data_IF_671052653908
#
_entry.id   IF_671052653908
#
_cell.length_a   1.000
_cell.length_b   1.000
_cell.length_c   1.000
_cell.angle_alpha   90.00
_cell.angle_beta   90.00
_cell.angle_gamma   90.00
#
_symmetry.space_group_name_H-M   'P 1'
#
loop_
_entity.id
_entity.type
_entity.pdbx_description
1 polymer ?
#
# COMPACT_ATOMS: atom_id res chain seq x y z
N UNK A 1 -6.01 -35.13 -4.95
CA UNK A 1 -4.70 -34.49 -5.05
C UNK A 1 -5.48 -32.98 -3.96
N UNK A 2 -4.62 -32.44 -2.86
CA UNK A 2 -5.43 -31.65 -2.49
C UNK A 2 -4.32 -30.34 -2.14
N UNK A 3 -5.35 -29.25 -2.94
CA UNK A 3 -5.03 -27.85 -2.97
C UNK A 3 -4.72 -26.75 -2.00
N UNK A 4 -5.95 -26.88 -1.12
CA UNK A 4 -5.94 -26.30 0.02
C UNK A 4 -4.35 -25.12 0.30
N UNK A 5 -3.45 -26.22 1.11
CA UNK A 5 -2.23 -25.29 1.21
C UNK A 5 -1.55 -24.70 0.08
N UNK A 6 -1.50 -25.12 -0.92
CA UNK A 6 -0.77 -24.28 -2.72
C UNK A 6 -2.06 -22.98 -2.55
N UNK A 7 -3.19 -23.12 -1.96
CA UNK A 7 -4.24 -21.90 -2.13
C UNK A 7 -4.11 -20.88 -1.01
N UNK A 8 -4.00 -21.41 0.16
CA UNK A 8 -3.02 -20.61 1.33
C UNK A 8 -1.69 -19.40 1.27
N UNK A 9 -1.10 -20.51 0.78
CA UNK A 9 -0.19 -19.82 0.08
C UNK A 9 0.15 -18.85 -0.62
N UNK A 10 -0.78 -18.96 -2.18
CA UNK A 10 -1.20 -17.95 -2.67
C UNK A 10 -2.00 -16.55 -2.27
N UNK A 11 -2.62 -17.21 -1.26
CA UNK A 11 -3.66 -15.95 -0.64
C UNK A 11 -2.63 -15.11 0.27
N UNK A 12 -1.70 -16.00 0.96
CA UNK A 12 -0.69 -14.76 1.39
C UNK A 12 -0.15 -14.26 0.65
N UNK A 13 0.26 -14.55 -0.41
CA UNK A 13 1.04 -13.38 -1.50
C UNK A 13 0.12 -12.63 -1.81
N UNK A 14 -1.34 -12.77 -2.35
CA UNK A 14 -2.22 -11.29 -2.32
C UNK A 14 -2.42 -10.38 -1.27
N UNK A 15 -2.18 -10.75 0.11
CA UNK A 15 -2.14 -10.33 1.01
C UNK A 15 -1.50 -9.22 1.49
N UNK A 16 0.08 -10.04 1.31
CA UNK A 16 1.38 -9.01 1.08
C UNK A 16 1.51 -7.96 -0.12
N UNK A 17 0.82 -8.44 -1.48
CA UNK A 17 0.64 -7.47 -2.27
C UNK A 17 0.07 -6.16 -1.77
N UNK A 18 -1.39 -6.64 -1.00
CA UNK A 18 -2.74 -5.27 -0.71
C UNK A 18 -2.00 -4.44 -0.01
N UNK A 19 -1.11 -5.17 1.43
CA UNK A 19 -0.10 -4.10 1.86
C UNK A 19 0.69 -3.06 1.35
N UNK A 20 1.34 -4.16 0.08
CA UNK A 20 2.41 -2.96 0.05
C UNK A 20 1.84 -1.87 -1.02
N UNK A 21 0.96 -2.34 -1.93
CA UNK A 21 -0.31 -1.32 -2.40
C UNK A 21 -1.11 -0.08 -1.78
N UNK A 22 -1.12 -0.66 -0.19
CA UNK A 22 -1.42 0.40 0.28
C UNK A 22 -0.45 1.25 1.03
N UNK A 23 0.91 1.11 0.73
CA UNK A 23 1.91 1.81 0.61
C UNK A 23 2.34 2.81 -0.25
N UNK A 24 1.76 2.73 -1.10
CA UNK A 24 1.92 3.53 -2.99
C UNK A 24 0.60 4.08 -2.40
N UNK A 25 0.68 5.16 -2.13
CA UNK A 25 -0.21 6.45 -2.37
C UNK A 25 0.19 7.72 -2.89
N UNK A 26 -0.73 7.95 -4.37
CA UNK A 26 -0.13 9.06 -4.92
C UNK A 26 -0.74 10.51 -4.24
N UNK A 27 0.21 10.78 -3.28
CA UNK A 27 0.37 12.49 -2.40
C UNK A 27 -1.10 12.54 -2.26
N UNK A 28 -1.72 11.93 -1.85
CA UNK A 28 -3.10 11.70 -0.55
C UNK A 28 -2.87 12.56 0.54
N UNK A 29 -3.09 13.22 1.21
CA UNK A 29 -3.41 13.85 2.59
C UNK A 29 -3.41 12.40 3.04
N UNK A 30 -2.37 12.24 4.30
CA UNK A 30 -2.24 11.21 5.34
C UNK A 30 -1.93 11.89 6.33
N UNK A 31 -2.62 12.02 7.68
CA UNK A 31 -2.16 12.16 8.40
C UNK A 31 -0.75 12.14 9.06
N UNK A 32 -0.03 10.74 9.07
CA UNK A 32 0.92 10.27 9.55
C UNK A 32 2.22 11.08 8.62
N UNK A 33 1.98 11.87 7.82
CA UNK A 33 3.02 13.18 7.24
C UNK A 33 3.59 14.14 8.01
N UNK A 34 2.27 14.27 8.84
CA UNK A 34 2.70 15.69 10.32
C UNK A 34 2.67 15.09 11.70
N UNK A 35 1.97 13.68 11.84
CA UNK A 35 1.39 13.07 13.23
C UNK A 35 3.07 13.11 13.85
N UNK A 36 4.13 13.32 13.64
CA UNK A 36 5.38 13.38 14.54
C UNK A 36 5.87 14.35 14.21
N UNK A 37 5.52 15.68 13.69
CA UNK A 37 6.50 16.95 13.66
C UNK A 37 6.37 17.59 15.15
N UNK A 38 7.38 18.23 15.23
CA UNK A 38 7.87 18.32 17.04
C UNK A 38 7.33 20.10 16.61
N UNK A 39 6.57 20.10 17.59
CA UNK A 39 5.94 21.96 18.01
C UNK A 39 6.84 21.77 19.28
N UNK A 40 7.08 23.13 19.38
CA UNK A 40 7.23 23.83 20.58
C UNK A 40 6.22 24.62 21.08
N UNK A 41 5.72 23.97 22.34
CA UNK A 41 4.61 24.39 22.93
C UNK A 41 4.72 23.83 24.30
N UNK A 42 4.45 25.15 25.35
CA UNK A 42 4.61 25.23 26.97
C UNK A 42 5.54 25.19 27.17
N UNK A 43 6.67 25.43 26.64
CA UNK A 43 8.14 25.32 26.90
C UNK A 43 8.71 23.95 26.62
N UNK A 44 8.04 23.14 25.93
CA UNK A 44 9.01 21.95 25.66
C UNK A 44 8.83 21.62 24.46
N UNK A 45 9.11 20.46 23.95
CA UNK A 45 8.52 20.59 22.20
C UNK A 45 7.59 18.73 22.52
N UNK A 46 6.57 19.07 22.37
CA UNK A 46 5.15 17.77 21.57
C UNK A 46 5.32 17.33 20.47
N UNK A 47 4.99 15.97 20.10
CA UNK A 47 4.50 15.58 18.91
C UNK A 47 3.30 16.49 18.43
N UNK A 48 3.10 16.77 17.43
CA UNK A 48 1.82 17.37 16.83
C UNK A 48 0.52 16.66 17.18
N UNK A 49 1.05 14.98 17.10
CA UNK A 49 -0.73 14.27 17.63
C UNK A 49 -0.74 14.69 19.00
N UNK A 50 -0.20 14.37 19.98
CA UNK A 50 -0.29 15.67 21.38
C UNK A 50 -1.15 16.82 21.67
N UNK A 51 -0.65 17.24 20.58
CA UNK A 51 -1.47 18.82 20.08
C UNK A 51 -2.96 19.33 19.69
N UNK A 52 -3.05 18.62 18.94
CA UNK A 52 -4.30 18.44 17.96
C UNK A 52 -4.70 17.10 17.54
N UNK A 53 -5.39 17.22 16.97
CA UNK A 53 -6.46 16.57 15.99
C UNK A 53 -6.01 16.72 14.93
N UNK A 54 -5.73 15.61 14.00
CA UNK A 54 -5.24 15.82 12.80
C UNK A 54 -6.31 14.67 11.99
N UNK A 55 -7.43 15.91 10.63
CA UNK A 55 -8.04 14.45 9.98
C UNK A 55 -8.28 14.81 8.43
N UNK A 56 -8.57 14.30 7.42
CA UNK A 56 -8.24 14.55 6.21
C UNK A 56 -10.08 14.27 5.51
N UNK A 57 -10.34 15.39 5.67
CA UNK A 57 -11.88 15.81 5.12
C UNK A 57 -11.82 15.38 3.21
N UNK A 58 -10.68 15.47 2.71
CA UNK A 58 -10.58 15.43 1.42
C UNK A 58 -8.88 14.55 0.80
N UNK A 59 -8.82 13.96 -0.36
CA UNK A 59 -7.54 13.35 -0.38
C UNK A 59 -6.41 14.60 -0.71
N UNK A 60 -6.79 15.60 -0.38
CA UNK A 60 -5.92 16.94 -1.12
C UNK A 60 -5.73 17.53 0.11
N UNK A 61 -6.43 17.46 1.26
CA UNK A 61 -6.36 18.06 2.41
C UNK A 61 -5.97 17.75 4.01
N UNK A 62 -5.07 18.42 4.49
CA UNK A 62 -4.82 17.71 5.68
C UNK A 62 -5.73 19.02 7.20
N UNK A 63 -6.46 18.67 8.06
CA UNK A 63 -7.14 19.53 8.67
C UNK A 63 -6.26 19.25 9.95
N UNK A 64 -5.94 20.20 10.70
CA UNK A 64 -5.18 20.24 11.96
C UNK A 64 -6.52 20.99 12.61
N UNK A 65 -6.94 20.47 13.78
CA UNK A 65 -7.60 20.84 14.77
C UNK A 65 -7.03 21.12 16.22
N UNK A 66 -6.38 21.95 16.57
CA UNK A 66 -5.44 21.95 18.04
C UNK A 66 -6.39 21.84 19.25
N UNK A 67 -6.29 21.37 19.96
CA UNK A 67 -6.75 20.92 21.51
C UNK A 67 -6.87 22.27 21.96
N UNK A 68 -5.93 23.03 22.25
CA UNK A 68 -5.82 24.77 22.59
C UNK A 68 -4.86 25.60 21.32
N UNK A 69 -6.65 26.73 21.40
CA UNK A 69 -6.30 27.38 20.02
C UNK A 69 -4.39 28.57 20.77
N UNK A 70 -4.24 28.83 22.10
CA UNK A 70 -2.80 29.21 21.92
C UNK A 70 -1.61 29.22 21.12
N UNK A 71 -1.83 28.07 20.75
CA UNK A 71 -0.53 27.28 20.52
C UNK A 71 -0.55 26.85 18.86
N UNK A 72 -1.99 27.39 18.10
CA UNK A 72 -2.18 27.52 16.81
C UNK A 72 -1.09 27.45 15.91
N UNK A 73 -0.32 29.00 16.17
CA UNK A 73 0.90 29.31 15.77
C UNK A 73 2.33 28.72 15.73
N UNK A 74 2.10 28.33 16.86
CA UNK A 74 3.70 27.16 16.91
C UNK A 74 3.57 26.58 15.61
N UNK A 75 2.13 25.45 16.32
CA UNK A 75 1.58 24.15 15.28
C UNK A 75 2.10 25.02 13.28
N UNK A 76 1.70 25.89 13.40
CA UNK A 76 1.51 26.26 12.20
C UNK A 76 3.07 26.94 11.44
N UNK A 77 3.49 27.32 12.48
CA UNK A 77 5.05 27.38 11.83
C UNK A 77 6.06 26.18 11.85
N UNK A 78 5.70 25.41 12.72
CA UNK A 78 6.53 24.08 12.84
C UNK A 78 6.04 23.27 11.35
N UNK A 79 5.22 23.24 11.25
CA UNK A 79 4.60 22.65 10.15
C UNK A 79 5.25 23.43 8.75
N UNK A 80 5.56 25.02 8.35
CA UNK A 80 6.11 25.68 7.59
C UNK A 80 7.55 25.38 7.63
N UNK A 81 7.88 25.17 8.64
CA UNK A 81 9.49 24.60 8.74
C UNK A 81 10.05 23.37 8.35
N UNK A 82 8.91 22.71 7.96
CA UNK A 82 9.28 21.02 7.34
C UNK A 82 9.05 21.78 5.59
N UNK A 83 9.64 22.16 4.99
CA UNK A 83 9.91 22.46 3.64
C UNK A 83 9.52 20.91 2.62
N UNK A 84 10.49 20.05 3.21
CA UNK A 84 10.63 18.74 2.61
C UNK A 84 8.91 18.13 2.29
N UNK A 85 8.18 18.56 3.54
CA UNK A 85 6.57 17.88 2.87
C UNK A 85 5.86 19.00 1.76
N UNK A 86 6.68 19.85 1.35
CA UNK A 86 5.89 20.95 0.71
C UNK A 86 4.06 21.55 0.95
N UNK A 87 4.22 21.34 2.41
CA UNK A 87 2.87 21.82 2.95
C UNK A 87 2.50 23.15 3.32
N UNK A 88 1.86 23.95 3.19
CA UNK A 88 1.28 25.26 2.94
C UNK A 88 0.36 25.49 4.23
N UNK A 89 0.54 25.80 5.51
CA UNK A 89 -0.76 25.90 6.30
C UNK A 89 -1.32 27.25 6.86
N UNK A 90 -2.72 27.30 6.21
CA UNK A 90 -3.05 28.19 6.27
C UNK A 90 -4.64 27.86 7.90
N UNK A 91 -4.03 29.03 8.35
CA UNK A 91 -5.01 29.28 9.83
C UNK A 91 -6.03 29.74 9.26
N UNK A 92 -7.29 29.09 9.47
CA UNK A 92 -8.90 29.22 9.49
C UNK A 92 -9.60 29.50 10.61
N UNK A 93 -9.70 30.19 11.43
CA UNK A 93 -10.21 30.33 12.34
C UNK A 93 -9.39 29.95 13.98
N UNK A 94 -10.32 28.66 14.12
CA UNK A 94 -9.40 27.51 15.72
C UNK A 94 -8.52 26.33 14.65
N UNK A 95 -8.43 26.47 13.06
CA UNK A 95 -8.19 25.38 12.51
C UNK A 95 -7.36 25.73 11.42
N UNK A 96 -6.15 24.67 11.26
CA UNK A 96 -4.75 24.29 10.04
C UNK A 96 -5.40 23.80 9.26
N UNK A 97 -5.48 24.65 7.94
CA UNK A 97 -5.82 24.10 6.82
C UNK A 97 -4.21 23.73 6.11
N UNK A 98 -3.97 22.75 5.48
CA UNK A 98 -2.79 22.05 4.55
C UNK A 98 -3.51 21.52 3.71
N UNK A 99 -2.63 22.31 2.67
CA UNK A 99 -2.83 21.69 1.12
C UNK A 99 -1.74 20.75 0.82
N UNK A 100 -2.01 20.05 0.21
CA UNK A 100 -0.96 18.72 -0.07
C UNK A 100 -1.21 18.88 -1.77
N UNK A 101 0.17 19.16 -2.35
CA UNK A 101 0.35 19.54 -4.18
C UNK A 101 0.34 18.15 -4.32
N UNK A 102 -1.14 18.71 -5.84
CA UNK A 102 -0.59 17.30 -6.50
C UNK A 102 0.66 17.14 -6.52
N UNK A 103 0.93 15.68 -6.95
CA UNK A 103 2.27 14.67 -7.74
C UNK A 103 2.68 15.44 -8.76
N UNK A 104 4.17 15.83 -8.86
CA UNK A 104 4.20 15.93 -10.58
C UNK A 104 3.88 14.66 -11.20
N UNK A 105 4.13 15.08 -12.43
CA UNK A 105 3.58 13.90 -13.25
C UNK A 105 5.14 12.87 -13.49
N UNK A 106 6.18 13.10 -13.47
CA UNK A 106 7.61 12.41 -12.91
C UNK A 106 7.85 11.60 -11.55
N UNK A 107 7.19 12.07 -10.31
CA UNK A 107 6.84 11.55 -9.79
C UNK A 107 5.54 10.40 -9.61
N UNK A 108 4.58 10.43 -10.33
CA UNK A 108 3.52 9.41 -10.57
C UNK A 108 4.01 8.50 -11.73
N UNK A 109 4.90 8.90 -12.74
CA UNK A 109 5.48 7.89 -13.15
C UNK A 109 6.63 6.83 -12.84
N UNK A 110 7.16 7.21 -11.27
CA UNK A 110 7.86 6.53 -10.71
C UNK A 110 7.30 5.60 -9.59
N UNK A 111 6.15 6.17 -9.38
CA UNK A 111 4.98 5.27 -8.63
C UNK A 111 4.62 4.08 -9.08
N UNK A 112 3.89 4.53 -10.60
CA UNK A 112 3.71 2.88 -11.88
C UNK A 112 4.67 2.26 -11.95
N UNK A 113 5.87 2.90 -11.68
CA UNK A 113 7.10 1.69 -11.91
C UNK A 113 7.40 1.04 -11.26
N UNK A 114 7.37 1.46 -9.27
CA UNK A 114 7.56 0.76 -8.66
C UNK A 114 6.25 -0.42 -8.18
N UNK A 115 4.85 0.13 -8.71
CA UNK A 115 3.72 -0.44 -9.05
C UNK A 115 3.80 -1.97 -9.68
N UNK A 116 4.92 -1.74 -10.86
CA UNK A 116 5.33 -2.94 -11.77
C UNK A 116 6.02 -3.91 -11.01
N UNK A 117 7.05 -3.27 -10.70
CA UNK A 117 8.33 -4.48 -9.71
C UNK A 117 7.26 -5.16 -8.56
N UNK A 118 6.56 -4.33 -7.57
CA UNK A 118 5.45 -4.93 -6.32
C UNK A 118 4.81 -6.36 -7.39
N UNK A 119 3.64 -5.89 -8.44
CA UNK A 119 2.95 -7.09 -9.15
C UNK A 119 4.08 -7.80 -9.51
N UNK A 120 5.35 -7.47 -10.19
CA UNK A 120 5.75 -8.67 -10.77
C UNK A 120 7.06 -9.74 -9.60
N UNK A 121 7.09 -9.42 -8.57
CA UNK A 121 7.36 -10.32 -7.37
C UNK A 121 6.32 -10.92 -6.99
N UNK A 122 5.13 -10.41 -6.47
CA UNK A 122 4.22 -10.89 -6.46
C UNK A 122 3.82 -12.51 -7.74
N UNK A 123 3.86 -11.66 -8.48
CA UNK A 123 3.80 -13.27 -9.74
C UNK A 123 4.80 -14.21 -9.57
N UNK A 124 6.00 -13.65 -9.54
CA UNK A 124 7.22 -14.73 -8.90
C UNK A 124 6.97 -15.79 -7.72
N UNK A 125 6.53 -14.45 -6.64
CA UNK A 125 5.63 -15.82 -5.58
C UNK A 125 5.31 -16.63 -5.95
N UNK A 126 4.40 -16.24 -7.13
CA UNK A 126 2.95 -17.43 -7.10
C UNK A 126 3.56 -18.38 -8.31
N UNK A 127 4.62 -18.11 -9.19
CA UNK A 127 5.11 -19.10 -10.05
C UNK A 127 6.43 -20.37 -9.43
N UNK A 128 6.71 -19.28 -8.26
CA UNK A 128 7.41 -20.66 -7.41
C UNK A 128 6.61 -21.08 -6.71
N UNK A 129 5.36 -21.29 -6.06
CA UNK A 129 4.80 -21.96 -5.63
C UNK A 129 4.33 -22.87 -6.19
N UNK A 130 3.48 -22.91 -7.32
CA UNK A 130 3.40 -23.29 -8.94
C UNK A 130 4.46 -24.66 -8.90
N UNK A 131 5.38 -23.89 -9.25
CA UNK A 131 6.43 -24.86 -9.24
C UNK A 131 6.94 -26.19 -8.09
N UNK A 132 6.80 -25.48 -7.21
CA UNK A 132 7.00 -26.63 -6.06
C UNK A 132 5.69 -27.87 -5.94
N UNK A 133 4.67 -27.16 -6.03
CA UNK A 133 3.85 -28.05 -5.58
C UNK A 133 3.71 -29.14 -7.35
N UNK A 134 4.08 -28.40 -8.65
CA UNK A 134 4.29 -29.44 -9.81
C UNK A 134 5.39 -30.68 -9.21
N UNK A 135 6.65 -30.00 -8.37
CA UNK A 135 7.47 -30.59 -8.41
C UNK A 135 6.71 -32.34 -7.35
N UNK A 136 5.90 -32.10 -6.61
CA UNK A 136 5.57 -32.44 -5.55
C UNK A 136 4.29 -33.81 -6.50
N UNK A 137 3.68 -33.30 -7.18
CA UNK A 137 2.52 -34.28 -8.15
C UNK A 137 3.53 -35.07 -8.83
N UNK A 138 4.50 -34.79 -9.78
CA UNK A 138 5.89 -35.41 -10.80
C UNK A 138 6.25 -36.30 -9.85
N UNK A 139 6.56 -36.24 -8.49
CA UNK A 139 7.29 -37.32 -7.76
C UNK A 139 6.27 -38.73 -7.12
N UNK A 140 5.02 -37.98 -6.50
CA UNK A 140 4.36 -38.58 -6.94
C UNK A 140 3.56 -39.95 -7.85
N UNK A 141 3.70 -38.95 -8.58
CA UNK A 141 3.82 -40.00 -9.76
C UNK A 141 4.86 -40.94 -10.06
N UNK A 142 5.70 -40.46 -9.94
CA UNK A 142 7.42 -40.99 -10.16
C UNK A 142 7.53 -42.68 -9.05
N UNK A 143 6.90 -41.85 -7.95
CA UNK A 143 6.50 -43.27 -6.87
C UNK A 143 5.30 -43.87 -7.05
N UNK A 144 4.96 -43.86 -8.30
CA UNK A 144 3.35 -44.80 -8.63
C UNK A 144 2.07 -44.27 -7.64
N UNK A 145 2.43 -43.13 -6.66
CA UNK A 145 1.28 -42.84 -5.77
C UNK A 145 -0.35 -42.82 -6.62
N UNK A 146 -0.15 -41.86 -7.94
CA UNK A 146 -1.40 -41.71 -8.51
C UNK A 146 -0.86 -42.01 -9.82
N UNK A 147 -2.13 -42.46 -10.65
CA UNK A 147 -1.80 -42.82 -12.46
C UNK A 147 -1.38 -41.30 -12.74
N UNK A 148 -1.18 -41.68 -14.42
CA UNK A 148 -1.24 -40.67 -15.89
C UNK A 148 -2.15 -39.71 -15.38
N UNK A 149 -3.88 -39.71 -15.32
CA UNK A 149 -4.78 -39.60 -15.82
C UNK A 149 -5.11 -38.60 -14.40
N UNK A 150 -4.70 -38.63 -13.38
CA UNK A 150 -4.67 -38.23 -11.65
C UNK A 150 -3.19 -36.97 -12.04
N UNK A 151 -2.11 -37.34 -12.77
CA UNK A 151 -1.49 -36.59 -12.46
C UNK A 151 -1.35 -35.07 -13.62
N UNK A 152 -2.41 -35.70 -15.10
CA UNK A 152 -2.78 -34.78 -15.83
C UNK A 152 -3.89 -33.86 -15.03
N UNK A 153 -4.96 -34.27 -14.46
CA UNK A 153 -6.55 -33.74 -14.20
C UNK A 153 -5.45 -32.38 -12.87
N UNK A 154 -4.76 -33.64 -12.30
CA UNK A 154 -3.84 -32.03 -10.76
C UNK A 154 -3.04 -31.33 -11.24
N UNK A 155 -1.90 -31.39 -12.52
CA UNK A 155 -1.67 -30.28 -13.17
C UNK A 155 -2.49 -29.68 -14.40
N UNK A 156 -3.52 -29.81 -14.60
CA UNK A 156 -4.79 -28.88 -15.09
C UNK A 156 -5.32 -28.48 -13.98
N UNK A 157 -5.49 -28.48 -12.91
CA UNK A 157 -6.16 -28.21 -11.83
C UNK A 157 -5.02 -27.16 -11.40
N UNK A 158 -4.09 -27.04 -11.17
CA UNK A 158 -2.90 -26.15 -10.85
C UNK A 158 -2.91 -25.40 -11.42
N UNK A 159 -2.74 -25.38 -12.68
CA UNK A 159 -2.58 -24.40 -13.70
C UNK A 159 -3.93 -23.57 -13.54
N UNK A 160 -4.88 -23.83 -13.63
CA UNK A 160 -6.43 -23.06 -13.21
C UNK A 160 -6.49 -22.30 -11.53
N UNK A 161 -5.58 -22.93 -10.64
CA UNK A 161 -5.79 -22.41 -9.86
C UNK A 161 -4.40 -21.04 -9.75
N UNK A 162 -3.71 -21.41 -10.74
CA UNK A 162 -2.16 -20.32 -10.64
C UNK A 162 -2.69 -19.01 -11.78
N UNK A 163 -3.60 -19.42 -12.45
CA UNK A 163 -4.69 -18.78 -13.70
C UNK A 163 -5.18 -17.77 -12.54
N UNK A 164 -6.38 -18.06 -11.34
CA UNK A 164 -6.59 -17.34 -11.18
C UNK A 164 -6.61 -16.27 -10.07
N UNK A 165 -5.12 -16.84 -9.83
CA UNK A 165 -4.17 -15.64 -8.77
C UNK A 165 -3.47 -14.65 -9.53
N UNK A 166 -3.03 -14.67 -10.77
CA UNK A 166 -2.08 -13.80 -11.68
C UNK A 166 -3.57 -13.12 -11.99
N UNK A 167 -4.60 -13.26 -12.24
CA UNK A 167 -5.58 -12.77 -12.30
C UNK A 167 -5.85 -11.44 -11.78
N UNK A 168 -6.15 -12.06 -10.25
CA UNK A 168 -6.21 -11.13 -9.22
C UNK A 168 -4.94 -10.33 -8.99
N UNK A 169 -4.01 -10.17 -9.28
CA UNK A 169 -3.06 -9.74 -9.23
C UNK A 169 -2.89 -8.68 -10.12
N UNK A 170 -3.45 -8.90 -11.36
CA UNK A 170 -3.43 -8.19 -12.51
C UNK A 170 -4.66 -6.79 -12.24
N UNK A 171 -5.76 -7.33 -11.97
CA UNK A 171 -6.76 -6.96 -11.53
C UNK A 171 -6.75 -5.47 -10.61
N UNK A 172 -5.89 -6.55 -9.34
CA UNK A 172 -5.40 -4.97 -8.14
C UNK A 172 -4.54 -4.23 -8.66
N UNK A 173 -3.26 -4.56 -10.02
CA UNK A 173 -2.67 -3.42 -10.18
C UNK A 173 -3.20 -2.96 -11.44
N UNK A 174 -4.20 -2.97 -12.57
CA UNK A 174 -4.96 -1.68 -13.07
C UNK A 174 -5.69 -1.00 -12.09
N UNK A 175 -6.46 -1.82 -11.31
CA UNK A 175 -7.05 -0.34 -10.06
C UNK A 175 -6.12 0.07 -9.65
N UNK A 176 -5.12 -0.06 -8.96
CA UNK A 176 -3.61 0.99 -8.07
C UNK A 176 -3.28 1.73 -9.55
N UNK A 177 -3.13 1.37 -10.61
CA UNK A 177 -2.72 2.22 -11.72
C UNK A 177 -3.41 3.18 -12.16
N UNK A 178 -4.86 3.05 -12.02
CA UNK A 178 -5.92 3.75 -12.56
C UNK A 178 -5.76 5.19 -11.40
N UNK A 179 -5.82 4.45 -9.93
CA UNK A 179 -5.86 5.50 -8.73
C UNK A 179 -4.54 6.53 -8.91
N UNK A 180 -3.32 6.11 -8.99
CA UNK A 180 -2.13 6.59 -9.39
C UNK A 180 -2.15 7.81 -10.32
N UNK A 181 -2.79 7.57 -11.56
CA UNK A 181 -3.01 8.08 -12.30
C UNK A 181 -4.29 9.32 -12.69
N UNK A 182 -5.10 8.99 -11.91
CA UNK A 182 -6.47 10.05 -11.53
C UNK A 182 -6.29 10.94 -10.84
N UNK A 183 -5.45 11.20 -10.03
CA UNK A 183 -4.92 12.32 -8.84
C UNK A 183 -4.94 13.36 -9.54
#
# INVERSE_FOLDING_TARGET
MDFTETRQKMEKVLQMLGDDLRTLRAGAANPAMIEKIQVEAYGTKMSLVELATISCPDPSTLLVTPFDVSVIKNIAAAIADHKELGLFPSVEGNVIRLRVPPLSEERRQELVKLLGQKLEAARIMIRQIRGDKLREIRQAAAEKQINEDEEFRATGELQKITDEYNEKIQQAGEAKKKELLTI
#
